data_IF_754577231278
#
_entry.id   IF_754577231278
#
_cell.length_a   1.000
_cell.length_b   1.000
_cell.length_c   1.000
_cell.angle_alpha   90.00
_cell.angle_beta   90.00
_cell.angle_gamma   90.00
#
_symmetry.space_group_name_H-M   'P 1'
#
loop_
_entity.id
_entity.type
_entity.pdbx_description
1 polymer ?
#
# COMPACT_ATOMS: atom_id res chain seq x y z
N UNK A 1 -26.28 -0.31 -21.89
CA UNK A 1 -25.97 -0.26 -19.98
C UNK A 1 -24.70 0.16 -19.48
N UNK A 2 -24.87 0.85 -18.00
CA UNK A 2 -23.83 1.41 -17.73
C UNK A 2 -22.20 0.30 -17.37
N UNK A 3 -21.44 0.71 -18.18
CA UNK A 3 -20.12 0.32 -18.29
C UNK A 3 -19.74 -0.62 -16.85
N UNK A 4 -20.13 -1.72 -16.18
CA UNK A 4 -19.88 -2.28 -15.14
C UNK A 4 -18.33 -2.11 -14.85
N UNK A 5 -17.37 -1.99 -15.76
CA UNK A 5 -15.44 -1.22 -15.28
C UNK A 5 -15.37 -0.51 -14.53
N UNK A 6 -16.71 0.51 -14.19
CA UNK A 6 -16.08 1.95 -13.85
C UNK A 6 -16.90 2.57 -12.42
N UNK A 7 -17.28 1.16 -11.98
CA UNK A 7 -18.00 1.50 -10.31
C UNK A 7 -16.61 2.10 -9.16
N UNK A 8 -16.59 2.96 -8.77
CA UNK A 8 -16.37 3.16 -7.19
C UNK A 8 -15.97 1.77 -6.29
N UNK A 9 -14.82 1.24 -5.89
CA UNK A 9 -14.78 -0.03 -5.00
C UNK A 9 -15.18 0.23 -4.02
N UNK A 10 -16.08 -0.79 -3.70
CA UNK A 10 -17.12 -1.54 -2.45
C UNK A 10 -16.18 -0.32 -1.01
N UNK A 11 -16.78 0.06 -0.38
CA UNK A 11 -16.31 0.48 1.12
C UNK A 11 -15.52 1.81 0.79
N UNK A 12 -15.11 1.43 -0.65
CA UNK A 12 -13.47 2.61 -0.04
C UNK A 12 -13.83 3.96 0.47
N UNK A 13 -14.81 4.75 0.33
CA UNK A 13 -15.17 6.20 0.74
C UNK A 13 -15.11 6.05 2.59
N UNK A 14 -15.08 4.49 3.38
CA UNK A 14 -14.85 4.22 4.35
C UNK A 14 -14.02 4.46 5.16
N UNK A 15 -12.75 4.39 4.20
CA UNK A 15 -11.41 4.82 4.68
C UNK A 15 -10.36 5.83 4.37
N UNK A 16 -9.84 6.75 5.20
CA UNK A 16 -9.14 8.08 5.19
C UNK A 16 -7.96 7.46 4.12
N UNK A 17 -7.74 8.77 3.42
CA UNK A 17 -6.76 8.59 2.06
C UNK A 17 -5.42 8.02 2.48
N UNK A 18 -4.98 8.76 3.44
CA UNK A 18 -3.64 8.05 3.55
C UNK A 18 -3.83 8.13 5.67
N UNK A 19 -2.40 7.16 5.50
CA UNK A 19 -1.97 7.38 7.09
C UNK A 19 -1.32 8.40 7.14
N UNK A 20 -0.42 8.21 8.82
CA UNK A 20 0.55 9.36 8.96
C UNK A 20 1.90 8.18 8.06
N UNK A 21 3.41 9.02 8.34
CA UNK A 21 4.52 8.20 7.63
C UNK A 21 5.13 7.51 8.86
N UNK A 22 5.49 5.94 8.50
CA UNK A 22 5.84 5.33 9.60
C UNK A 22 7.19 5.54 9.91
N UNK A 23 7.50 6.24 11.44
CA UNK A 23 8.62 6.85 11.74
C UNK A 23 10.25 6.12 11.52
N UNK A 24 11.16 5.97 11.01
CA UNK A 24 12.40 5.51 10.87
C UNK A 24 12.18 4.67 9.77
N UNK A 25 11.38 4.73 9.01
CA UNK A 25 10.96 3.89 7.85
C UNK A 25 10.85 4.86 6.79
N UNK A 26 10.96 4.48 5.17
CA UNK A 26 10.20 5.00 4.27
C UNK A 26 9.10 4.95 3.63
N UNK A 27 8.27 4.59 4.92
CA UNK A 27 6.88 4.00 4.04
C UNK A 27 5.71 4.81 4.69
N UNK A 28 4.30 5.38 4.02
CA UNK A 28 3.13 5.90 4.27
C UNK A 28 2.80 4.55 3.54
N UNK A 29 1.66 4.61 3.94
CA UNK A 29 0.39 4.26 3.49
C UNK A 29 -0.99 4.80 3.06
N UNK A 30 -1.37 4.69 2.27
CA UNK A 30 -2.87 5.03 1.49
C UNK A 30 -4.15 3.61 0.73
N UNK A 31 -5.27 4.25 0.86
CA UNK A 31 -6.32 3.52 -0.06
C UNK A 31 -5.63 4.00 -1.42
N UNK A 32 -6.00 3.41 -2.69
CA UNK A 32 -5.95 3.13 -3.62
C UNK A 32 -6.30 4.82 -3.89
N UNK A 33 -5.90 5.38 -4.71
CA UNK A 33 -6.06 6.91 -5.76
C UNK A 33 -6.81 6.23 -7.02
N UNK A 34 -7.75 7.33 -7.41
CA UNK A 34 -8.93 6.97 -8.20
C UNK A 34 -8.18 8.04 -9.67
N UNK A 35 -8.32 7.44 -10.47
CA UNK A 35 -8.36 8.74 -12.02
C UNK A 35 -10.05 9.78 -11.44
N UNK A 36 -9.51 10.29 -12.08
CA UNK A 36 -10.75 11.98 -12.33
C UNK A 36 -11.82 11.45 -12.50
N UNK A 37 -12.24 10.07 -13.46
CA UNK A 37 -13.84 9.78 -14.30
C UNK A 37 -14.13 9.12 -13.43
N UNK A 38 -13.54 8.43 -12.60
CA UNK A 38 -13.97 7.28 -11.30
C UNK A 38 -14.56 8.32 -10.24
N UNK A 39 -13.87 9.59 -10.08
CA UNK A 39 -14.05 10.58 -8.64
C UNK A 39 -15.24 11.23 -8.93
N UNK A 40 -15.28 11.86 -10.13
CA UNK A 40 -16.77 12.32 -10.52
C UNK A 40 -18.10 11.62 -10.32
N UNK A 41 -18.07 10.23 -10.04
CA UNK A 41 -18.89 9.37 -9.21
C UNK A 41 -19.53 9.31 -7.61
N UNK A 42 -18.41 10.69 -7.29
CA UNK A 42 -18.88 10.80 -5.70
C UNK A 42 -18.83 11.82 -5.88
N UNK A 43 -20.35 11.96 -4.70
CA UNK A 43 -21.11 13.27 -4.64
C UNK A 43 -20.29 14.24 -4.00
N UNK A 44 -19.77 14.45 -3.28
CA UNK A 44 -18.52 14.94 -2.85
C UNK A 44 -17.10 15.59 -3.00
N UNK A 45 -16.60 16.64 -3.70
CA UNK A 45 -15.53 16.59 -3.98
C UNK A 45 -14.67 16.81 -3.01
N UNK A 46 -14.53 16.84 -1.81
CA UNK A 46 -13.96 16.52 -0.86
C UNK A 46 -13.29 15.26 -0.62
N UNK A 47 -14.00 14.55 -1.12
CA UNK A 47 -13.52 12.62 -0.83
C UNK A 47 -12.93 12.11 -1.79
N UNK A 48 -12.92 13.40 -3.09
CA UNK A 48 -11.98 12.62 -4.14
C UNK A 48 -10.45 12.47 -3.89
N UNK A 49 -9.70 11.59 -4.14
CA UNK A 49 -8.71 10.98 -3.80
C UNK A 49 -7.96 10.30 -5.42
N UNK A 50 -7.51 11.27 -6.21
CA UNK A 50 -6.46 10.74 -7.53
C UNK A 50 -5.35 10.74 -7.02
N UNK A 51 -4.18 10.60 -8.20
CA UNK A 51 -2.50 10.45 -8.30
C UNK A 51 -2.50 11.64 -7.66
N UNK A 52 -2.71 12.65 -8.50
CA UNK A 52 -2.37 14.23 -8.00
C UNK A 52 -2.73 14.22 -6.21
N UNK A 53 -3.80 13.48 -5.62
CA UNK A 53 -4.25 14.67 -4.25
C UNK A 53 -3.66 13.58 -3.33
N UNK A 54 -3.00 12.30 -3.79
CA UNK A 54 -1.93 11.54 -3.56
C UNK A 54 -0.86 12.16 -3.45
N UNK A 55 0.05 13.06 -4.58
CA UNK A 55 1.20 13.25 -4.28
C UNK A 55 1.02 14.72 -3.16
N UNK A 56 -0.18 15.62 -3.38
CA UNK A 56 0.02 16.86 -2.91
C UNK A 56 -0.17 16.91 -1.08
N UNK A 57 -0.68 15.42 -1.16
CA UNK A 57 -1.08 14.75 0.39
C UNK A 57 0.10 14.76 0.96
N UNK A 58 1.08 13.96 0.51
CA UNK A 58 2.59 13.79 0.38
C UNK A 58 3.45 14.69 0.89
N UNK A 59 3.29 15.62 -0.27
CA UNK A 59 4.45 17.11 -0.27
C UNK A 59 3.66 17.98 1.11
N UNK A 60 2.38 18.61 1.52
CA UNK A 60 2.12 19.04 2.27
C UNK A 60 2.59 18.70 3.74
N UNK A 61 3.01 17.00 3.97
CA UNK A 61 3.30 16.40 4.99
C UNK A 61 5.34 16.66 4.95
N UNK A 62 5.49 17.56 3.99
CA UNK A 62 6.80 18.12 4.21
C UNK A 62 8.07 16.84 3.34
N UNK A 63 7.16 15.94 2.61
CA UNK A 63 7.68 14.66 1.98
C UNK A 63 7.98 14.57 0.21
N UNK A 64 9.06 14.01 -0.59
CA UNK A 64 8.67 13.74 -1.38
C UNK A 64 8.07 12.33 -1.85
N UNK A 65 6.78 12.02 -2.58
CA UNK A 65 6.26 10.97 -2.90
C UNK A 65 7.84 9.94 -4.03
N UNK A 66 8.24 9.02 -4.07
CA UNK A 66 9.54 8.46 -4.95
C UNK A 66 9.26 7.73 -5.65
N UNK A 67 7.76 6.40 -4.85
CA UNK A 67 7.90 5.48 -5.44
C UNK A 67 6.18 4.69 -4.55
N UNK A 68 5.18 4.17 -5.79
CA UNK A 68 4.23 3.64 -5.72
C UNK A 68 4.18 2.46 -5.63
N UNK A 69 4.00 1.87 -4.46
CA UNK A 69 3.30 0.26 -5.10
C UNK A 69 2.04 -0.26 -4.50
N UNK A 70 1.88 -0.74 -5.97
CA UNK A 70 0.35 -1.00 -5.86
C UNK A 70 -0.15 -2.29 -6.03
N UNK A 71 -0.56 -2.90 -4.96
CA UNK A 71 -1.23 -4.19 -4.60
C UNK A 71 -2.14 -4.51 -5.54
N UNK A 72 -3.21 -3.62 -5.92
CA UNK A 72 -4.21 -3.93 -6.57
C UNK A 72 -4.10 -4.67 -7.49
N UNK A 73 -4.87 -6.11 -7.72
CA UNK A 73 -5.21 -6.85 -8.91
C UNK A 73 -5.98 -6.40 -9.80
N UNK A 74 -5.80 -5.04 -10.10
CA UNK A 74 -6.57 -5.03 -11.55
C UNK A 74 -6.07 -2.91 -11.81
N UNK A 75 -5.91 -2.79 -13.28
CA UNK A 75 -5.86 -1.60 -13.70
C UNK A 75 -6.68 -0.74 -13.83
N UNK A 76 -7.82 -0.88 -13.81
CA UNK A 76 -9.18 0.03 -14.36
C UNK A 76 -9.14 1.67 -12.84
N UNK A 77 -8.05 1.49 -11.86
CA UNK A 77 -8.62 2.34 -10.70
C UNK A 77 -7.84 3.77 -10.96
N UNK A 78 -6.21 3.96 -11.85
CA UNK A 78 -5.99 5.09 -12.23
C UNK A 78 -4.62 5.03 -13.52
N UNK A 79 -4.30 5.32 -14.02
CA UNK A 79 -3.04 5.42 -15.10
C UNK A 79 -1.69 5.46 -14.41
N UNK A 80 -0.94 4.78 -14.40
CA UNK A 80 0.38 4.44 -13.82
C UNK A 80 1.09 5.76 -14.39
N UNK A 81 1.19 6.20 -15.59
CA UNK A 81 1.70 7.49 -16.03
C UNK A 81 1.26 8.48 -15.82
N UNK A 82 0.28 8.86 -14.62
CA UNK A 82 0.28 10.00 -13.94
C UNK A 82 1.29 10.46 -12.94
N UNK A 83 1.57 9.04 -12.58
CA UNK A 83 3.02 9.66 -11.79
C UNK A 83 4.22 9.07 -12.40
N UNK A 84 4.35 8.70 -13.66
CA UNK A 84 6.10 8.48 -14.19
C UNK A 84 5.76 9.77 -14.82
N UNK A 85 5.16 10.52 -15.36
CA UNK A 85 5.37 12.06 -15.85
C UNK A 85 5.83 13.21 -14.66
N UNK A 86 5.31 12.75 -13.63
CA UNK A 86 6.35 13.72 -12.22
C UNK A 86 7.52 12.78 -11.90
N UNK A 87 7.99 11.97 -12.55
CA UNK A 87 9.05 11.16 -12.12
C UNK A 87 9.13 10.08 -11.01
N UNK A 88 7.56 9.77 -10.60
CA UNK A 88 7.60 8.62 -9.31
C UNK A 88 7.41 7.89 -10.21
N UNK A 89 8.42 6.33 -9.64
CA UNK A 89 8.19 5.19 -10.01
C UNK A 89 7.20 4.75 -9.41
N UNK A 90 6.47 3.51 -10.55
CA UNK A 90 5.09 2.62 -9.91
C UNK A 90 5.50 1.33 -10.39
N UNK A 91 5.41 0.44 -9.16
CA UNK A 91 5.54 -0.99 -8.97
C UNK A 91 4.58 -1.48 -8.46
N UNK A 92 3.56 -2.42 -9.79
CA UNK A 92 3.10 -3.20 -9.71
C UNK A 92 2.92 -4.49 -9.23
N UNK A 93 2.46 -4.99 -8.08
CA UNK A 93 2.12 -6.26 -7.63
C UNK A 93 1.07 -6.95 -7.18
N UNK A 94 0.26 -7.11 -8.16
CA UNK A 94 -1.08 -7.53 -8.23
C UNK A 94 -1.58 -8.86 -7.11
N UNK A 95 -1.83 -8.80 -6.15
CA UNK A 95 -2.37 -9.79 -5.38
C UNK A 95 -3.90 -9.62 -5.10
N UNK A 96 -4.28 -10.97 -5.20
CA UNK A 96 -6.01 -10.70 -5.01
C UNK A 96 -6.32 -12.58 -4.24
N UNK A 97 -6.92 -12.02 -3.10
CA UNK A 97 -7.07 -13.34 -2.17
C UNK A 97 -7.69 -14.23 -2.48
N UNK A 98 -8.74 -14.11 -3.63
CA UNK A 98 -9.85 -14.60 -3.75
C UNK A 98 -9.69 -15.72 -5.16
N UNK A 99 -8.39 -15.28 -5.61
CA UNK A 99 -8.58 -16.08 -7.12
C UNK A 99 -7.88 -17.12 -7.08
N UNK A 100 -6.46 -17.57 -5.56
CA UNK A 100 -5.88 -18.84 -5.98
C UNK A 100 -6.19 -20.01 -5.34
N UNK A 101 -7.02 -20.20 -4.12
CA UNK A 101 -8.02 -20.96 -3.35
C UNK A 101 -9.14 -21.30 -2.94
N UNK A 102 -9.66 -21.23 -4.41
CA UNK A 102 -11.88 -21.74 -4.55
C UNK A 102 -11.91 -20.45 -3.44
N UNK A 103 -11.74 -19.09 -3.94
CA UNK A 103 -12.48 -18.08 -2.73
C UNK A 103 -12.25 -18.56 -1.23
N UNK A 104 -11.22 -19.45 -0.60
CA UNK A 104 -10.68 -19.22 0.47
C UNK A 104 -9.35 -18.17 0.64
N UNK A 105 -9.78 -17.40 1.98
CA UNK A 105 -8.36 -17.02 2.43
C UNK A 105 -6.63 -17.27 1.81
N UNK A 106 -6.25 -16.82 1.31
CA UNK A 106 -4.91 -16.96 1.25
C UNK A 106 -3.83 -15.65 1.91
N UNK A 107 -2.74 -16.09 1.76
CA UNK A 107 -1.70 -15.42 2.29
C UNK A 107 -1.02 -15.37 0.26
N UNK A 108 -0.04 -13.83 0.80
CA UNK A 108 0.68 -13.76 -0.56
C UNK A 108 1.51 -14.98 -0.71
N UNK A 109 1.68 -15.74 -1.82
CA UNK A 109 3.19 -16.47 -1.95
C UNK A 109 4.19 -15.87 -2.14
N UNK A 110 5.50 -16.52 -1.85
CA UNK A 110 6.52 -16.17 -1.47
C UNK A 110 7.41 -15.55 -2.45
N UNK A 111 7.07 -15.79 -3.41
CA UNK A 111 7.49 -14.88 -5.15
C UNK A 111 6.77 -13.68 -4.94
N UNK A 112 5.70 -13.35 -4.37
CA UNK A 112 4.57 -12.30 -4.72
C UNK A 112 5.36 -11.20 -3.28
N UNK A 113 5.90 -11.78 -2.07
CA UNK A 113 6.28 -11.20 -0.92
C UNK A 113 7.92 -10.51 -1.51
N UNK A 114 8.48 -11.43 -2.25
CA UNK A 114 10.08 -11.37 -2.85
C UNK A 114 10.36 -10.00 -3.45
N UNK A 115 9.46 -9.74 -4.57
CA UNK A 115 8.76 -8.83 -5.42
C UNK A 115 9.14 -7.54 -4.42
N UNK A 116 8.11 -7.45 -3.51
CA UNK A 116 7.88 -6.21 -2.66
C UNK A 116 9.04 -6.00 -1.33
N UNK A 117 9.49 -6.70 -1.73
CA UNK A 117 11.36 -6.42 -0.78
C UNK A 117 12.24 -5.73 -1.88
N UNK A 118 12.36 -6.87 -2.89
CA UNK A 118 13.29 -6.25 -3.95
C UNK A 118 12.55 -4.93 -4.40
N UNK A 119 11.80 -4.68 -4.60
CA UNK A 119 11.31 -3.06 -4.94
C UNK A 119 11.48 -2.27 -4.24
N UNK A 120 10.88 -2.80 -2.47
CA UNK A 120 11.48 -1.47 -1.65
C UNK A 120 12.90 -1.21 -1.58
N UNK A 121 13.52 -2.46 -1.30
CA UNK A 121 14.98 -2.54 -1.09
C UNK A 121 15.89 -1.71 -2.38
N UNK A 122 15.39 -1.87 -3.26
CA UNK A 122 16.20 -1.30 -4.55
C UNK A 122 15.88 0.43 -4.12
N UNK A 123 14.62 0.33 -4.13
CA UNK A 123 14.31 2.52 -3.32
C UNK A 123 15.10 2.78 -2.78
N UNK A 124 15.73 1.93 -1.20
CA UNK A 124 16.20 2.33 -0.44
C UNK A 124 17.91 2.31 -0.24
N UNK A 125 17.58 1.82 -1.74
CA UNK A 125 19.38 1.45 -1.90
C UNK A 125 19.81 2.33 -3.38
N UNK A 126 19.14 2.69 -3.82
CA UNK A 126 19.26 3.44 -5.09
C UNK A 126 18.71 5.09 -4.40
N UNK A 127 18.08 5.60 -3.96
CA UNK A 127 17.19 6.57 -3.03
C UNK A 127 18.23 7.70 -2.32
N UNK A 128 18.34 8.57 -2.05
CA UNK A 128 19.26 8.93 -1.31
C UNK A 128 18.76 10.36 -0.69
N UNK A 129 17.66 10.86 -0.58
CA UNK A 129 16.90 12.09 -0.53
C UNK A 129 16.32 11.41 0.90
N UNK A 130 16.44 11.44 2.09
CA UNK A 130 15.73 11.55 3.36
C UNK A 130 14.32 11.67 3.57
N UNK A 131 13.90 12.25 2.52
CA UNK A 131 12.37 13.16 2.35
C UNK A 131 11.91 12.26 1.52
N UNK A 132 12.42 11.13 0.85
CA UNK A 132 11.45 10.47 -0.16
C UNK A 132 10.96 9.67 0.09
N UNK A 133 9.69 9.29 0.48
CA UNK A 133 8.98 7.76 0.66
C UNK A 133 8.00 6.97 -0.46
N UNK A 134 7.87 5.65 0.28
CA UNK A 134 7.28 4.50 -0.63
C UNK A 134 5.36 5.07 -0.20
N UNK A 135 4.95 5.47 -0.93
CA UNK A 135 3.57 4.82 -0.60
C UNK A 135 3.32 3.34 -1.55
N UNK A 136 2.45 2.55 0.04
CA UNK A 136 1.80 1.48 -0.60
C UNK A 136 0.74 1.43 -0.59
N UNK A 137 -0.04 1.28 -1.36
CA UNK A 137 -1.58 0.84 -1.22
C UNK A 137 -2.23 -0.74 -1.97
N UNK A 138 -3.29 -0.80 -1.61
CA UNK A 138 -4.31 -1.82 -1.89
C UNK A 138 -5.62 -1.23 -2.29
N UNK A 139 -6.63 -1.53 -2.23
CA UNK A 139 -7.75 -0.99 -2.42
C UNK A 139 -8.18 -0.04 -1.58
N UNK A 140 -7.94 -0.47 -0.05
CA UNK A 140 -8.73 0.14 1.23
C UNK A 140 -7.38 0.46 1.53
N UNK A 141 -6.07 0.40 1.63
CA UNK A 141 -4.85 0.59 1.95
C UNK A 141 -4.81 -0.28 3.32
N UNK A 142 -5.35 -1.35 3.63
CA UNK A 142 -5.40 -1.65 5.50
C UNK A 142 -4.91 -2.96 4.89
N UNK A 143 -5.94 -4.02 4.87
CA UNK A 143 -5.05 -5.35 5.28
C UNK A 143 -4.00 -5.85 4.07
N UNK A 144 -3.98 -5.75 2.44
CA UNK A 144 -2.48 -6.45 2.28
C UNK A 144 -1.83 -5.45 2.50
N UNK A 145 -1.71 -3.89 2.46
CA UNK A 145 -0.98 -2.83 2.93
C UNK A 145 0.06 -3.26 3.84
N UNK A 146 -1.03 -3.47 5.24
CA UNK A 146 -0.35 -3.76 6.00
C UNK A 146 0.60 -5.12 6.70
N UNK A 147 -0.42 -5.74 5.77
CA UNK A 147 0.57 -7.73 5.70
C UNK A 147 1.84 -7.25 5.40
N UNK A 148 1.88 -6.29 3.81
CA UNK A 148 3.21 -6.71 3.28
C UNK A 148 4.18 -5.71 3.84
N UNK A 149 3.64 -4.47 4.41
CA UNK A 149 4.33 -3.49 5.18
C UNK A 149 4.84 -4.30 6.35
N UNK A 150 4.22 -5.05 7.01
CA UNK A 150 4.64 -5.87 8.24
C UNK A 150 5.78 -6.74 8.26
N UNK A 151 5.29 -7.55 7.08
CA UNK A 151 6.67 -8.36 6.99
C UNK A 151 7.68 -8.18 6.32
N UNK A 152 7.38 -6.47 5.55
CA UNK A 152 8.83 -6.05 5.29
C UNK A 152 9.81 -5.66 6.73
N UNK A 153 9.01 -5.40 7.09
CA UNK A 153 9.44 -4.57 8.84
C UNK A 153 10.10 -5.55 9.61
N UNK A 154 9.92 -6.91 9.79
CA UNK A 154 9.78 -7.86 10.42
C UNK A 154 11.10 -8.72 9.84
N UNK A 155 11.34 -8.94 8.83
CA UNK A 155 11.90 -9.81 7.79
C UNK A 155 13.17 -8.81 7.26
N UNK A 156 13.17 -7.50 6.84
CA UNK A 156 14.30 -7.06 6.63
C UNK A 156 14.99 -5.70 7.92
N UNK A 157 13.96 -5.30 8.80
CA UNK A 157 14.20 -4.51 9.38
C UNK A 157 14.77 -4.70 10.86
N UNK A 158 13.88 -6.02 11.08
CA UNK A 158 14.59 -7.13 12.22
C UNK A 158 13.11 -6.52 13.71
N UNK A 159 12.04 -5.91 13.00
CA UNK A 159 11.39 -5.24 14.21
C UNK A 159 10.15 -6.60 14.81
N UNK A 160 9.90 -6.97 15.93
CA UNK A 160 9.23 -7.60 16.87
C UNK A 160 7.83 -7.23 15.93
N UNK A 161 7.11 -8.54 15.57
CA UNK A 161 5.38 -8.87 15.05
C UNK A 161 5.07 -8.06 15.68
N UNK A 162 4.93 -8.18 17.00
CA UNK A 162 3.53 -7.04 18.16
C UNK A 162 4.14 -5.33 17.61
N UNK A 163 5.38 -4.78 17.29
CA UNK A 163 5.45 -3.70 16.89
C UNK A 163 5.39 -3.36 15.43
N UNK A 164 5.32 -4.08 14.66
CA UNK A 164 5.66 -3.93 13.03
C UNK A 164 3.82 -3.54 13.31
N UNK A 165 3.15 -4.80 13.93
CA UNK A 165 1.80 -4.25 13.46
C UNK A 165 1.05 -3.12 14.30
N UNK A 166 1.20 -2.83 15.47
CA UNK A 166 0.90 -1.75 16.23
C UNK A 166 1.00 -0.43 15.99
N UNK A 167 2.61 -0.45 15.13
CA UNK A 167 2.76 1.13 14.29
C UNK A 167 1.86 0.80 13.18
N UNK A 168 1.90 0.36 12.35
CA UNK A 168 1.49 0.38 11.20
C UNK A 168 -0.34 0.31 11.43
N UNK A 169 -0.83 -0.10 11.71
CA UNK A 169 -2.40 -0.08 12.79
C UNK A 169 -2.41 1.72 13.31
N UNK A 170 -1.72 1.87 14.15
CA UNK A 170 -2.02 3.53 14.55
C UNK A 170 -1.50 4.04 13.54
N UNK A 171 -0.07 4.18 12.75
CA UNK A 171 -0.18 5.14 11.78
C UNK A 171 -1.33 5.18 10.50
N UNK A 172 -1.81 4.09 10.34
CA UNK A 172 -3.13 3.92 9.39
C UNK A 172 -4.09 4.51 9.69
N UNK A 173 -4.34 4.57 10.96
CA UNK A 173 -5.74 4.57 11.46
C UNK A 173 -7.02 3.56 11.16
N UNK A 174 -6.19 2.61 10.78
CA UNK A 174 -8.00 1.31 10.42
C UNK A 174 -6.49 -0.18 11.09
N UNK A 175 -7.83 -0.53 11.59
CA UNK A 175 -7.28 -2.30 12.03
C UNK A 175 -7.13 -3.19 10.81
N UNK A 176 -6.32 -4.09 11.02
CA UNK A 176 -6.06 -5.12 9.79
C UNK A 176 -7.36 -5.95 10.43
N UNK A 177 -8.27 -6.31 9.69
CA UNK A 177 -9.14 -7.14 10.36
C UNK A 177 -9.39 -8.63 9.74
N UNK A 178 -8.31 -8.66 8.84
CA UNK A 178 -7.91 -10.42 8.20
C UNK A 178 -7.23 -11.42 9.29
N UNK A 179 -8.31 -11.85 9.92
CA UNK A 179 -7.39 -12.65 11.18
C UNK A 179 -5.82 -13.77 10.62
N UNK A 180 -6.57 -14.14 9.62
CA UNK A 180 -5.33 -14.86 8.60
C UNK A 180 -4.10 -14.12 8.23
N UNK A 181 -3.99 -12.69 8.19
CA UNK A 181 -2.76 -11.90 8.14
C UNK A 181 -2.32 -11.58 9.47
N UNK A 182 -3.25 -11.35 10.43
CA UNK A 182 -2.54 -10.88 11.93
C UNK A 182 -2.04 -11.99 12.60
N UNK A 183 -2.54 -13.80 12.20
CA UNK A 183 -2.22 -14.70 12.55
C UNK A 183 -0.69 -14.76 12.22
N UNK A 184 -1.14 -14.60 10.64
CA UNK A 184 0.69 -14.94 10.55
C UNK A 184 1.89 -13.90 10.62
N UNK A 185 1.23 -12.53 10.85
CA UNK A 185 2.47 -12.01 10.84
C UNK A 185 2.79 -11.85 12.67
N UNK A 186 2.24 -12.21 13.53
CA UNK A 186 2.28 -12.45 14.82
C UNK A 186 3.15 -13.78 14.89
N UNK A 187 3.02 -14.88 14.06
CA UNK A 187 3.99 -16.32 13.73
C UNK A 187 5.21 -15.69 13.65
N UNK A 188 5.26 -14.45 12.46
CA UNK A 188 6.64 -14.39 11.49
C UNK A 188 8.05 -14.30 12.53
N UNK A 189 8.65 -15.13 12.70
CA UNK A 189 10.31 -15.02 13.22
C UNK A 189 11.03 -14.05 12.57
N UNK A 190 11.64 -13.04 13.12
CA UNK A 190 12.76 -12.48 12.32
C UNK A 190 13.75 -13.55 11.95
N UNK A 191 13.81 -13.48 10.25
CA UNK A 191 15.15 -14.05 9.97
C UNK A 191 16.65 -13.98 10.91
N UNK A 192 17.30 -15.02 11.48
CA UNK A 192 18.46 -14.73 11.89
C UNK A 192 19.38 -13.86 10.89
N UNK A 193 19.61 -13.09 10.69
CA UNK A 193 20.69 -12.12 9.79
C UNK A 193 21.58 -12.83 9.80
N UNK A 194 22.21 -13.71 9.05
CA UNK A 194 23.71 -14.28 9.21
C UNK A 194 24.56 -13.17 8.47
N UNK A 195 25.06 -12.80 9.17
CA UNK A 195 26.23 -11.42 9.53
C UNK A 195 27.40 -11.70 8.50
#
# INVERSE_FOLDING_TARGET
MPNVHEKIPKGWLAYSKHGEPLLGTPFICSKCPLKKSLCKKINCETDWFTPHDLKCCIQNLGLRLGLVIDLTATDRYYDPDEFLTDGIDVVKIPFNYYGSNNGKECLPAANVMEKFYEAVDSFIHCNRDPNSVICVHCTHGVNRTGYFVCKYLIERKGWTPKKALEEFMTTRGHEISREVYVEDILKTTASSASG
#
